data_IF_403045895430
#
_entry.id   IF_403045895430
#
_cell.length_a   1.000
_cell.length_b   1.000
_cell.length_c   1.000
_cell.angle_alpha   90.00
_cell.angle_beta   90.00
_cell.angle_gamma   90.00
#
_symmetry.space_group_name_H-M   'P 1'
#
loop_
_entity.id
_entity.type
_entity.pdbx_description
1 polymer ?
#
# COMPACT_ATOMS: atom_id res chain seq x y z
N UNK A 1 21.86 -10.15 57.70
CA UNK A 1 20.71 -10.66 57.27
C UNK A 1 19.50 -10.10 56.85
N UNK A 2 20.01 -10.15 55.31
CA UNK A 2 19.67 -11.38 54.21
C UNK A 2 18.10 -11.57 54.56
N UNK A 3 17.10 -11.37 53.26
CA UNK A 3 16.95 -11.87 52.38
C UNK A 3 15.94 -10.97 51.19
N UNK A 4 16.27 -10.71 49.68
CA UNK A 4 16.21 -11.59 48.21
C UNK A 4 14.33 -11.00 48.12
N UNK A 5 14.75 -10.29 47.05
CA UNK A 5 14.47 -10.89 45.68
C UNK A 5 13.38 -11.08 45.77
N UNK A 6 12.34 -9.60 44.42
CA UNK A 6 11.57 -9.68 43.54
C UNK A 6 11.72 -9.36 42.30
N UNK A 7 12.90 -9.68 41.81
CA UNK A 7 12.64 -9.29 40.33
C UNK A 7 11.25 -8.96 39.70
N UNK A 8 11.23 -8.02 39.36
CA UNK A 8 9.89 -8.11 37.97
C UNK A 8 10.54 -7.42 37.12
N UNK A 9 11.26 -8.52 35.61
CA UNK A 9 10.38 -9.69 35.39
C UNK A 9 9.87 -8.87 33.73
N UNK A 10 10.77 -9.05 33.16
CA UNK A 10 10.01 -9.19 31.82
C UNK A 10 9.34 -7.65 31.29
N UNK A 11 10.30 -7.08 30.18
CA UNK A 11 10.80 -7.34 29.15
C UNK A 11 9.28 -8.08 28.15
N UNK A 12 8.92 -7.42 27.80
CA UNK A 12 8.39 -7.20 26.35
C UNK A 12 6.93 -5.91 25.83
N UNK A 13 7.23 -4.97 26.48
CA UNK A 13 6.73 -3.82 25.06
C UNK A 13 6.92 -4.38 23.91
N UNK A 14 7.11 -5.42 22.86
CA UNK A 14 7.25 -5.81 21.80
C UNK A 14 6.38 -6.54 21.01
N UNK A 15 4.97 -7.17 21.84
CA UNK A 15 4.44 -7.88 21.52
C UNK A 15 3.09 -6.93 21.18
N UNK A 16 3.16 -5.75 21.06
CA UNK A 16 2.27 -4.95 20.32
C UNK A 16 2.86 -4.47 18.98
N UNK A 17 4.07 -4.68 18.76
CA UNK A 17 5.45 -4.10 17.45
C UNK A 17 5.16 -5.31 16.80
N UNK A 18 4.84 -6.40 17.05
CA UNK A 18 4.78 -8.16 16.33
C UNK A 18 3.73 -7.84 15.24
N UNK A 19 2.63 -7.49 15.18
CA UNK A 19 1.47 -7.84 14.06
C UNK A 19 1.70 -7.33 12.89
N UNK A 20 2.53 -5.85 12.89
CA UNK A 20 2.30 -5.17 11.78
C UNK A 20 3.48 -5.66 10.85
N UNK A 21 3.41 -7.12 10.70
CA UNK A 21 4.36 -8.16 9.36
C UNK A 21 4.31 -6.64 8.26
N UNK A 22 5.77 -6.50 7.74
CA UNK A 22 5.66 -5.88 6.19
C UNK A 22 4.68 -6.51 5.70
N UNK A 23 4.23 -5.77 4.41
CA UNK A 23 3.76 -6.41 2.92
C UNK A 23 4.74 -6.94 2.60
N UNK A 24 5.22 -7.77 1.88
CA UNK A 24 6.04 -8.01 1.01
C UNK A 24 5.79 -7.76 -0.53
N UNK A 25 4.64 -8.21 -0.75
CA UNK A 25 3.97 -7.79 -1.92
C UNK A 25 2.95 -7.36 -2.04
N UNK A 26 2.44 -6.48 -2.98
CA UNK A 26 1.04 -5.91 -3.01
C UNK A 26 0.42 -5.78 -4.51
N UNK A 27 0.15 -6.66 -4.72
CA UNK A 27 -0.73 -6.10 -5.80
C UNK A 27 -1.99 -5.52 -6.34
N UNK A 28 -1.82 -4.26 -7.06
CA UNK A 28 -2.25 -3.10 -7.18
C UNK A 28 -3.21 -3.09 -8.52
N UNK A 29 -4.69 -3.24 -8.85
CA UNK A 29 -4.56 -2.84 -10.22
C UNK A 29 -5.27 -1.46 -10.25
N UNK A 30 -5.42 -0.91 -11.67
CA UNK A 30 -5.56 0.32 -12.78
C UNK A 30 -6.89 -0.06 -13.32
N UNK A 31 -7.94 1.08 -13.41
CA UNK A 31 -9.13 0.95 -14.30
C UNK A 31 -7.69 0.86 -16.09
N UNK A 32 -8.13 -0.13 -16.68
CA UNK A 32 -7.44 -0.26 -18.36
C UNK A 32 -7.59 1.00 -19.00
N UNK A 33 -8.72 2.12 -18.60
CA UNK A 33 -8.71 3.33 -19.29
C UNK A 33 -7.69 4.01 -18.84
N UNK A 34 -6.39 3.79 -17.93
CA UNK A 34 -5.75 4.60 -17.52
C UNK A 34 -4.24 4.75 -18.75
N UNK A 35 -4.31 5.82 -19.02
CA UNK A 35 -3.41 6.16 -20.21
C UNK A 35 -1.90 5.28 -19.59
N UNK A 36 -1.09 5.40 -20.76
CA UNK A 36 0.44 4.92 -20.68
C UNK A 36 1.11 5.71 -20.02
N UNK A 37 0.84 7.22 -19.83
CA UNK A 37 1.31 8.05 -19.18
C UNK A 37 1.12 7.88 -17.86
N UNK A 38 0.15 7.58 -17.51
CA UNK A 38 -0.36 7.52 -16.15
C UNK A 38 -0.02 6.32 -15.62
N UNK A 39 -0.06 5.35 -16.81
CA UNK A 39 0.98 3.88 -16.06
C UNK A 39 2.37 3.85 -15.58
N UNK A 40 2.82 4.77 -16.61
CA UNK A 40 4.11 5.12 -16.13
C UNK A 40 4.96 5.98 -14.63
N UNK A 41 3.63 6.38 -14.25
CA UNK A 41 3.47 7.57 -13.08
C UNK A 41 3.91 6.34 -12.25
N UNK A 42 2.96 5.34 -11.74
CA UNK A 42 2.57 4.48 -11.38
C UNK A 42 3.39 3.61 -10.66
N UNK A 43 4.42 3.70 -11.75
CA UNK A 43 5.71 2.39 -11.79
C UNK A 43 6.67 3.60 -11.29
N UNK A 44 6.74 4.34 -11.05
CA UNK A 44 7.73 5.47 -10.84
C UNK A 44 8.07 5.07 -8.89
N UNK A 45 9.20 5.08 -7.66
CA UNK A 45 9.34 5.04 -7.12
C UNK A 45 9.01 5.98 -6.54
N UNK A 46 9.09 7.25 -6.88
CA UNK A 46 8.28 8.38 -6.04
C UNK A 46 6.92 7.98 -5.90
N UNK A 47 5.80 7.28 -6.83
CA UNK A 47 5.16 7.22 -6.40
C UNK A 47 4.57 5.79 -5.11
N UNK A 48 5.36 4.67 -5.58
CA UNK A 48 5.38 4.02 -4.49
C UNK A 48 5.44 4.50 -2.94
N UNK A 49 6.43 5.57 -2.94
CA UNK A 49 7.00 5.89 -1.83
C UNK A 49 5.62 7.01 -1.31
N UNK A 50 4.94 7.43 -2.06
CA UNK A 50 3.83 8.78 -1.61
C UNK A 50 2.93 7.24 -1.38
N UNK A 51 2.38 6.41 -1.60
CA UNK A 51 1.26 5.65 -1.55
C UNK A 51 2.18 4.90 0.24
N UNK A 52 2.77 5.07 0.01
CA UNK A 52 3.43 4.34 1.57
C UNK A 52 3.32 5.58 2.89
N UNK A 53 3.65 6.37 2.25
CA UNK A 53 3.39 7.77 3.31
C UNK A 53 1.73 8.08 3.59
N UNK A 54 0.97 8.06 2.51
CA UNK A 54 -0.66 8.19 2.60
C UNK A 54 -1.32 6.63 3.18
N UNK A 55 -1.33 6.00 2.69
CA UNK A 55 -2.44 4.38 3.22
C UNK A 55 -1.15 4.07 4.15
N UNK A 56 -0.34 4.02 4.24
CA UNK A 56 0.68 3.00 5.87
C UNK A 56 -0.03 1.65 6.22
N UNK A 57 -0.97 1.38 5.54
CA UNK A 57 -1.68 -0.51 5.49
C UNK A 57 -2.36 -0.51 4.66
N UNK A 58 -2.53 -1.99 3.92
CA UNK A 58 -3.21 -2.28 2.55
C UNK A 58 -3.81 -3.46 3.46
N UNK A 59 -5.07 -4.05 2.49
CA UNK A 59 -5.64 -4.87 2.73
C UNK A 59 -6.10 -5.08 1.10
N UNK A 60 -6.79 -6.39 1.02
CA UNK A 60 -7.09 -7.01 -0.11
C UNK A 60 -8.42 -6.64 -0.55
N UNK A 61 -8.66 -6.21 -1.18
CA UNK A 61 -9.85 -5.48 -1.26
C UNK A 61 -10.13 -3.41 -1.00
N UNK A 62 -8.97 -3.32 -0.72
CA UNK A 62 -9.03 -1.54 -0.33
C UNK A 62 -9.02 -0.87 -1.75
N UNK A 63 -9.73 -0.08 -1.64
CA UNK A 63 -9.47 1.11 -3.21
C UNK A 63 -8.95 2.47 -2.57
N UNK A 64 -8.38 3.04 -3.18
CA UNK A 64 -7.52 4.12 -2.90
C UNK A 64 -7.91 5.17 -4.21
N UNK A 65 -8.23 5.76 -3.95
CA UNK A 65 -8.69 7.65 -4.52
C UNK A 65 -7.12 8.25 -4.90
N UNK A 66 -6.68 8.01 -6.22
CA UNK A 66 -5.68 8.73 -6.15
C UNK A 66 -5.38 9.57 -7.49
N UNK A 67 -4.36 10.65 -7.59
CA UNK A 67 -4.04 11.85 -8.45
C UNK A 67 -2.90 11.14 -9.56
N UNK A 68 -3.21 10.69 -10.81
CA UNK A 68 -2.10 10.34 -11.39
C UNK A 68 -2.14 11.64 -12.66
N UNK A 69 -0.73 12.53 -12.77
CA UNK A 69 -0.56 13.21 -13.56
C UNK A 69 -0.82 12.41 -15.30
N UNK A 70 -1.88 12.43 -16.26
CA UNK A 70 -2.19 11.81 -17.68
C UNK A 70 -1.27 12.42 -18.66
N UNK A 71 -0.52 13.50 -18.40
CA UNK A 71 0.15 14.43 -19.26
C UNK A 71 -0.27 15.62 -19.61
N UNK A 72 1.30 16.55 -19.99
CA UNK A 72 0.52 18.22 -20.11
C UNK A 72 -0.14 18.78 -19.19
N UNK A 73 0.00 18.46 -17.68
CA UNK A 73 -0.14 19.31 -16.46
C UNK A 73 -1.57 18.65 -16.09
N UNK A 74 -2.33 17.40 -17.03
CA UNK A 74 -3.37 17.12 -16.54
C UNK A 74 -3.78 16.35 -15.60
N UNK A 75 -3.81 16.18 -14.31
CA UNK A 75 -4.44 14.80 -13.14
C UNK A 75 -5.87 14.46 -13.37
N UNK A 76 -5.80 13.13 -13.52
CA UNK A 76 -7.07 12.58 -13.27
C UNK A 76 -7.22 11.54 -12.02
N UNK A 77 -8.18 11.31 -11.78
CA UNK A 77 -8.74 10.76 -10.34
C UNK A 77 -8.26 9.05 -11.25
N UNK A 78 -7.74 8.41 -10.04
CA UNK A 78 -7.54 6.89 -10.27
C UNK A 78 -7.97 5.91 -9.36
N UNK A 79 -8.70 5.37 -9.54
CA UNK A 79 -9.10 4.55 -7.90
C UNK A 79 -8.41 3.30 -7.83
N UNK A 80 -7.16 3.19 -7.59
CA UNK A 80 -6.85 1.77 -7.38
C UNK A 80 -6.96 0.76 -6.41
N UNK A 81 -6.78 -0.34 -7.00
CA UNK A 81 -7.54 -1.45 -6.08
C UNK A 81 -6.59 -2.52 -5.77
N UNK A 82 -6.47 -2.69 -4.40
CA UNK A 82 -5.45 -3.58 -3.72
C UNK A 82 -6.40 -4.93 -4.39
N UNK A 83 -5.55 -5.81 -4.97
CA UNK A 83 -6.28 -7.03 -5.21
C UNK A 83 -5.55 -8.19 -4.70
N UNK A 84 -4.51 -7.83 -4.04
CA UNK A 84 -4.02 -9.11 -2.77
C UNK A 84 -2.81 -8.70 -2.29
N UNK A 85 -2.74 -8.70 -1.05
CA UNK A 85 -1.02 -8.82 0.00
C UNK A 85 -0.75 -9.56 0.27
N UNK A 86 0.52 -10.21 -0.03
CA UNK A 86 1.08 -11.05 0.58
C UNK A 86 2.14 -10.53 1.98
N UNK A 87 2.55 -11.75 2.37
CA UNK A 87 2.81 -11.11 4.25
C UNK A 87 1.86 -10.45 4.91
N UNK A 88 2.64 -9.38 5.70
CA UNK A 88 1.57 -8.60 6.44
C UNK A 88 0.72 -7.23 5.80
N UNK A 89 0.00 -6.39 6.48
CA UNK A 89 -1.24 -5.18 5.66
C UNK A 89 0.05 -4.30 6.01
N UNK A 90 1.48 -3.57 6.45
CA UNK A 90 1.95 -2.44 6.50
C UNK A 90 2.66 -2.41 5.35
N UNK A 91 2.63 -0.98 4.57
CA UNK A 91 3.31 -0.89 3.49
C UNK A 91 4.45 -0.18 3.80
N UNK A 92 5.67 -0.91 3.40
CA UNK A 92 7.10 -0.26 4.05
C UNK A 92 7.95 -0.06 2.39
N UNK A 93 9.44 0.64 2.48
CA UNK A 93 9.68 1.18 1.19
C UNK A 93 10.22 -0.41 0.72
N UNK A 94 10.39 -1.89 1.49
CA UNK A 94 11.20 -2.71 1.14
C UNK A 94 9.55 -3.73 0.05
N UNK A 95 8.21 -3.20 0.47
CA UNK A 95 6.90 -3.90 0.29
C UNK A 95 7.04 -3.90 -1.36
N UNK A 96 7.01 -4.71 -2.04
CA UNK A 96 6.71 -4.80 -3.85
C UNK A 96 5.66 -4.48 -3.97
N UNK A 97 5.51 -3.36 -4.78
CA UNK A 97 4.25 -3.19 -5.05
C UNK A 97 4.22 -3.60 -6.47
N UNK A 98 3.16 -4.42 -6.95
CA UNK A 98 3.05 -4.56 -8.73
C UNK A 98 1.34 -3.99 -9.05
N UNK A 99 1.67 -3.37 -10.16
CA UNK A 99 0.59 -2.70 -11.17
C UNK A 99 -0.03 -3.69 -12.21
N UNK A 100 -1.22 -3.82 -11.94
CA UNK A 100 -2.36 -4.51 -13.03
C UNK A 100 -3.04 -3.50 -13.70
N UNK A 101 -3.64 -3.66 -15.00
CA UNK A 101 -4.77 -3.55 -15.82
C UNK A 101 -5.69 -4.24 -14.98
N UNK A 102 -6.87 -3.63 -14.22
CA UNK A 102 -8.10 -3.83 -14.23
C UNK A 102 -8.94 -3.77 -15.35
N UNK A 103 -9.68 -4.81 -15.97
CA UNK A 103 -11.31 -4.55 -16.39
C UNK A 103 -12.15 -3.88 -15.89
N UNK A 104 -11.82 -2.85 -15.05
CA UNK A 104 -13.68 -1.80 -14.45
C UNK A 104 -14.37 -2.00 -15.40
N UNK A 105 -15.55 -2.90 -16.01
CA UNK A 105 -16.22 -2.35 -17.25
C UNK A 105 -16.46 -0.88 -17.13
N UNK A 106 -16.51 -0.46 -18.30
CA UNK A 106 -17.13 0.62 -19.20
C UNK A 106 -17.00 1.61 -17.94
N UNK A 107 -16.61 2.59 -17.38
CA UNK A 107 -17.13 3.93 -17.31
C UNK A 107 -18.38 4.56 -18.21
N UNK A 108 -19.36 4.11 -17.91
CA UNK A 108 -20.79 4.85 -18.62
C UNK A 108 -21.01 6.17 -18.40
N UNK A 109 -20.22 6.61 -19.48
CA UNK A 109 -20.39 8.51 -19.92
C UNK A 109 -21.69 8.41 -20.57
N UNK A 110 -22.51 9.43 -18.97
CA UNK A 110 -23.81 9.82 -18.56
C UNK A 110 -23.89 11.16 -19.48
#
# INVERSE_FOLDING_TARGET
MTESDQRSGVADDRSDRSDATGAERIVVSYPAALSEAGRRQLEKQSFRSYLHKTHGEARAGDVWEEFVGVGCGTTRDVSLRVERVDGGAEITDETAISYAARDDGELEDD
#
